data_IF_554694202163
#
_entry.id   IF_554694202163
#
_cell.length_a   1.000
_cell.length_b   1.000
_cell.length_c   1.000
_cell.angle_alpha   90.00
_cell.angle_beta   90.00
_cell.angle_gamma   90.00
#
_symmetry.space_group_name_H-M   'P 1'
#
loop_
_entity.id
_entity.type
_entity.pdbx_description
1 polymer ?
#
# COMPACT_ATOMS: atom_id res chain seq x y z
N UNK A 1 -16.88 1.95 37.41
CA UNK A 1 -16.25 0.43 36.30
C UNK A 1 -14.73 1.60 35.37
N UNK A 2 -13.86 1.09 35.49
CA UNK A 2 -13.41 1.37 33.81
C UNK A 2 -13.78 0.39 33.01
N UNK A 3 -14.26 1.06 31.52
CA UNK A 3 -14.69 0.17 30.71
C UNK A 3 -13.90 -0.31 30.09
N UNK A 4 -13.93 -1.89 29.90
CA UNK A 4 -12.96 -2.94 29.18
C UNK A 4 -12.92 -2.60 28.04
N UNK A 5 -11.22 -2.91 27.42
CA UNK A 5 -10.78 -2.76 26.44
C UNK A 5 -11.66 -3.27 25.17
N UNK A 6 -12.25 -4.04 25.40
CA UNK A 6 -13.26 -4.99 24.45
C UNK A 6 -14.55 -4.16 24.34
N UNK A 7 -14.90 -3.52 25.34
CA UNK A 7 -16.29 -3.14 25.42
C UNK A 7 -16.02 -1.54 24.61
N UNK A 8 -14.68 -1.14 24.55
CA UNK A 8 -14.50 0.27 24.11
C UNK A 8 -14.31 -0.35 22.48
N UNK A 9 -13.54 -1.08 22.05
CA UNK A 9 -13.03 -1.39 20.46
C UNK A 9 -15.01 -1.75 20.74
N UNK A 10 -15.86 -2.25 20.71
CA UNK A 10 -17.16 -3.23 20.63
C UNK A 10 -17.71 -1.41 20.40
N UNK A 11 -17.55 -0.36 21.28
CA UNK A 11 -18.36 0.60 20.79
C UNK A 11 -18.38 1.40 20.04
N UNK A 12 -16.95 1.42 19.51
CA UNK A 12 -15.96 2.15 18.08
C UNK A 12 -16.67 1.32 16.68
N UNK A 13 -16.24 -0.09 16.89
CA UNK A 13 -16.82 -0.80 15.56
C UNK A 13 -18.23 -0.87 15.28
N UNK A 14 -19.30 -0.95 16.55
CA UNK A 14 -20.79 -0.53 16.63
C UNK A 14 -21.21 1.05 15.75
N UNK A 15 -20.38 1.61 16.22
CA UNK A 15 -20.34 3.44 15.72
C UNK A 15 -20.05 3.73 14.25
N UNK A 16 -18.74 2.93 14.65
CA UNK A 16 -18.30 2.57 12.67
C UNK A 16 -19.32 1.86 11.71
N UNK A 17 -19.78 1.04 11.88
CA UNK A 17 -20.84 0.22 11.05
C UNK A 17 -22.01 1.33 10.77
N UNK A 18 -22.24 2.15 11.96
CA UNK A 18 -23.55 2.92 11.85
C UNK A 18 -23.45 3.92 10.61
N UNK A 19 -22.10 4.72 10.94
CA UNK A 19 -21.49 5.31 10.23
C UNK A 19 -21.11 4.95 9.03
N UNK A 20 -20.65 4.13 8.70
CA UNK A 20 -20.17 3.23 7.27
C UNK A 20 -21.87 3.67 6.17
N UNK A 21 -22.47 3.50 7.35
CA UNK A 21 -23.94 3.23 6.12
C UNK A 21 -24.27 4.74 5.83
N UNK A 22 -24.22 6.15 6.21
CA UNK A 22 -23.72 7.60 6.03
C UNK A 22 -23.30 7.75 4.79
N UNK A 23 -21.64 7.38 5.14
CA UNK A 23 -21.07 7.68 4.05
C UNK A 23 -20.76 6.96 2.99
N UNK A 24 -21.16 5.94 2.88
CA UNK A 24 -21.45 5.40 1.55
C UNK A 24 -22.61 5.55 1.08
N UNK A 25 -23.52 6.61 1.21
CA UNK A 25 -24.49 7.12 0.25
C UNK A 25 -24.40 8.85 0.00
N UNK A 26 -23.03 9.32 0.93
CA UNK A 26 -22.88 10.59 0.94
C UNK A 26 -22.53 11.06 -0.22
N UNK A 27 -22.79 12.38 -1.13
CA UNK A 27 -22.30 12.64 -2.31
C UNK A 27 -20.73 12.85 -2.43
N UNK A 28 -20.30 13.02 -3.91
CA UNK A 28 -18.74 13.54 -3.79
C UNK A 28 -18.67 14.76 -3.66
N UNK A 29 -19.91 15.76 -3.55
CA UNK A 29 -19.60 16.94 -3.26
C UNK A 29 -19.73 17.37 -1.66
N UNK A 30 -20.29 16.48 -0.74
CA UNK A 30 -20.03 16.02 0.44
C UNK A 30 -18.70 15.82 0.98
N UNK A 31 -18.26 14.35 0.57
CA UNK A 31 -17.12 13.84 1.04
C UNK A 31 -15.50 15.55 0.48
N UNK A 32 -15.88 15.51 -0.98
CA UNK A 32 -14.88 16.57 -1.12
C UNK A 32 -15.08 17.81 -0.19
N UNK A 33 -16.13 17.93 0.35
CA UNK A 33 -16.29 19.28 1.15
C UNK A 33 -15.26 19.48 2.54
N UNK A 34 -15.40 17.89 3.19
CA UNK A 34 -14.86 17.16 4.67
C UNK A 34 -13.31 16.82 4.50
N UNK A 35 -13.03 16.92 3.04
CA UNK A 35 -11.78 16.81 2.68
C UNK A 35 -11.08 18.37 2.67
N UNK A 36 -11.41 19.15 1.93
CA UNK A 36 -11.27 20.25 1.86
C UNK A 36 -11.48 20.96 3.52
N UNK A 37 -12.08 20.64 4.33
CA UNK A 37 -12.56 21.31 5.33
C UNK A 37 -11.36 20.94 6.54
N UNK A 38 -11.13 19.30 6.38
CA UNK A 38 -9.77 18.91 7.18
C UNK A 38 -8.30 19.57 6.56
N UNK A 39 -8.10 19.91 5.71
CA UNK A 39 -6.99 20.61 5.39
C UNK A 39 -7.00 21.92 5.55
N UNK A 40 -8.19 22.64 5.44
CA UNK A 40 -7.63 23.78 6.28
C UNK A 40 -7.86 23.92 7.58
N UNK A 41 -8.14 23.10 8.16
CA UNK A 41 -8.25 22.92 9.59
C UNK A 41 -6.63 22.17 10.07
N UNK A 42 -6.29 21.38 9.27
CA UNK A 42 -4.68 21.15 9.79
C UNK A 42 -4.02 22.42 9.16
N UNK A 43 -3.95 23.39 8.29
CA UNK A 43 -3.37 24.67 7.78
C UNK A 43 -3.33 25.39 9.48
N UNK A 44 -4.74 25.74 9.96
CA UNK A 44 -5.02 26.63 11.12
C UNK A 44 -4.53 25.90 12.42
N UNK A 45 -4.31 25.03 12.39
CA UNK A 45 -3.93 24.06 13.67
C UNK A 45 -2.22 23.40 13.32
N UNK A 46 -1.30 24.25 13.03
CA UNK A 46 -0.09 23.71 12.68
C UNK A 46 0.56 24.31 13.82
N UNK A 47 0.72 25.00 14.68
CA UNK A 47 1.39 24.90 15.91
C UNK A 47 0.45 23.91 17.33
N UNK A 48 -0.78 23.81 17.08
CA UNK A 48 -1.07 22.72 18.12
C UNK A 48 -0.44 21.08 17.45
N UNK A 49 -0.42 21.22 16.18
CA UNK A 49 0.46 19.94 15.62
C UNK A 49 1.70 19.81 15.91
N UNK A 50 2.69 21.15 15.75
CA UNK A 50 3.95 20.60 16.10
C UNK A 50 3.92 20.32 17.48
N UNK A 51 3.55 20.74 18.22
CA UNK A 51 3.49 21.13 20.02
C UNK A 51 2.69 19.36 20.13
N UNK A 52 1.70 18.98 19.69
CA UNK A 52 1.79 17.50 20.07
C UNK A 52 2.45 16.80 19.66
N UNK A 53 3.68 16.81 18.64
CA UNK A 53 4.20 16.24 17.63
C UNK A 53 5.65 16.24 18.96
N UNK A 54 5.86 17.63 18.90
CA UNK A 54 7.16 17.37 20.46
C UNK A 54 6.91 16.59 21.53
N UNK A 55 5.76 16.24 22.09
CA UNK A 55 5.27 15.66 23.44
C UNK A 55 6.08 14.10 22.72
N UNK A 56 5.06 13.72 22.07
CA UNK A 56 5.73 11.81 21.20
C UNK A 56 7.26 12.24 20.76
N UNK A 57 7.69 13.28 20.30
CA UNK A 57 9.21 13.20 19.87
C UNK A 57 10.49 13.00 21.55
N UNK A 58 9.67 13.89 22.16
CA UNK A 58 10.28 13.74 23.77
C UNK A 58 10.05 12.18 24.27
N UNK A 59 8.89 11.62 24.08
CA UNK A 59 8.73 10.28 24.76
C UNK A 59 9.42 9.79 24.21
N UNK A 60 9.54 9.31 22.69
CA UNK A 60 10.40 9.08 22.09
C UNK A 60 11.39 8.58 22.20
N UNK A 61 12.34 10.07 22.10
CA UNK A 61 13.77 10.29 22.95
C UNK A 61 14.06 9.39 24.38
N UNK A 62 13.15 9.77 25.10
CA UNK A 62 13.22 9.10 26.73
C UNK A 62 12.97 7.65 26.72
N UNK A 63 12.42 7.17 25.61
CA UNK A 63 11.88 5.70 25.92
C UNK A 63 13.28 4.69 24.96
N UNK A 64 14.21 5.65 24.44
CA UNK A 64 15.45 5.10 23.59
C UNK A 64 15.01 4.66 22.40
N UNK A 65 14.00 4.97 21.37
CA UNK A 65 13.76 5.09 20.40
C UNK A 65 15.04 5.33 19.39
N UNK A 66 14.99 4.15 18.24
CA UNK A 66 15.95 4.48 17.28
C UNK A 66 15.87 5.68 16.24
N UNK A 67 17.26 6.53 15.88
CA UNK A 67 16.75 7.46 15.09
C UNK A 67 15.86 7.35 13.83
N UNK A 68 16.21 6.45 13.05
CA UNK A 68 15.41 6.11 12.15
C UNK A 68 13.71 6.08 11.85
N UNK A 69 13.12 5.46 13.34
CA UNK A 69 12.11 6.06 13.98
C UNK A 69 11.54 7.28 14.29
N UNK A 70 12.30 7.53 15.00
CA UNK A 70 12.03 9.38 15.43
C UNK A 70 11.82 10.29 14.17
N UNK A 71 12.68 9.88 13.45
CA UNK A 71 12.52 10.79 11.96
C UNK A 71 11.22 10.17 11.38
N UNK A 72 10.99 9.40 11.28
CA UNK A 72 9.42 8.72 10.78
C UNK A 72 8.57 9.39 11.71
N UNK A 73 8.97 9.66 12.87
CA UNK A 73 7.74 10.47 14.01
C UNK A 73 7.69 11.80 13.55
N UNK A 74 8.82 12.33 13.17
CA UNK A 74 8.91 13.68 13.30
C UNK A 74 7.75 14.45 12.33
N UNK A 75 6.86 15.47 12.32
CA UNK A 75 5.78 16.75 11.85
C UNK A 75 6.49 17.67 11.85
N UNK A 76 7.31 17.34 10.17
CA UNK A 76 7.93 18.77 10.01
C UNK A 76 7.00 19.77 9.60
N UNK A 77 7.57 21.00 9.32
CA UNK A 77 6.10 21.80 8.44
C UNK A 77 6.22 21.58 6.88
N UNK A 78 7.05 20.53 6.16
CA UNK A 78 7.13 19.97 5.15
C UNK A 78 6.21 18.63 4.83
N UNK A 79 5.93 18.30 5.85
CA UNK A 79 5.66 16.78 6.47
C UNK A 79 3.98 17.07 6.80
N UNK A 80 3.51 18.45 7.21
CA UNK A 80 2.07 19.11 6.97
C UNK A 80 1.91 19.32 5.96
N UNK A 81 2.60 20.50 5.20
CA UNK A 81 2.07 20.66 3.93
C UNK A 81 1.52 19.27 3.10
N UNK A 82 2.47 18.30 3.09
CA UNK A 82 2.19 17.10 2.70
C UNK A 82 1.00 16.61 2.95
N UNK A 83 0.76 16.74 4.04
CA UNK A 83 -0.78 16.14 4.55
C UNK A 83 -1.75 16.96 3.54
N UNK A 84 -1.69 18.56 3.86
CA UNK A 84 -2.60 19.36 3.45
C UNK A 84 -2.83 19.65 1.82
N UNK A 85 -1.99 18.98 0.95
CA UNK A 85 -1.88 19.08 -0.22
C UNK A 85 -2.27 17.83 -0.70
N UNK A 86 -1.94 16.43 -0.13
CA UNK A 86 -2.51 14.73 0.27
C UNK A 86 -3.91 15.03 0.26
N UNK A 87 -4.51 15.46 0.98
CA UNK A 87 -5.82 15.83 0.80
C UNK A 87 -6.86 16.62 0.43
N UNK A 88 -6.31 17.48 -0.39
CA UNK A 88 -6.48 17.88 -1.42
C UNK A 88 -6.57 17.73 -2.81
N UNK A 89 -5.86 16.71 -2.86
CA UNK A 89 -5.36 16.11 -4.45
C UNK A 89 -6.40 14.60 -4.08
N UNK A 90 -6.44 14.49 -2.91
CA UNK A 90 -7.44 12.78 -2.85
C UNK A 90 -9.26 14.06 -3.24
N UNK A 91 -9.52 15.16 -2.33
CA UNK A 91 -10.77 15.69 -2.48
C UNK A 91 -10.99 15.33 -4.37
N UNK A 92 -9.51 16.03 -5.31
CA UNK A 92 -10.00 15.99 -6.68
C UNK A 92 -9.96 15.13 -7.21
N UNK A 93 -9.56 13.63 -6.85
CA UNK A 93 -9.48 12.32 -7.53
C UNK A 93 -11.24 11.83 -7.94
N UNK A 94 -11.51 11.16 -9.16
CA UNK A 94 -12.68 10.88 -9.42
C UNK A 94 -13.28 9.67 -8.19
N UNK A 95 -14.31 10.06 -7.57
CA UNK A 95 -15.12 9.39 -6.68
C UNK A 95 -15.55 8.02 -7.77
N UNK A 96 -15.04 6.79 -7.30
CA UNK A 96 -15.63 5.07 -7.85
C UNK A 96 -17.06 4.99 -7.52
N UNK A 97 -17.45 5.61 -5.87
CA UNK A 97 -18.83 4.88 -5.85
C UNK A 97 -19.96 5.27 -6.73
N UNK A 98 -20.63 4.63 -6.32
CA UNK A 98 -22.10 4.53 -7.74
C UNK A 98 -21.93 4.43 -9.04
N UNK A 99 -20.08 4.44 -9.54
CA UNK A 99 -20.15 4.04 -11.18
C UNK A 99 -20.75 2.59 -11.33
N UNK A 100 -21.64 2.65 -12.46
CA UNK A 100 -22.17 1.16 -13.08
C UNK A 100 -21.49 1.07 -14.49
N UNK A 101 -21.15 -0.15 -14.70
CA UNK A 101 -20.72 -0.56 -15.74
C UNK A 101 -21.31 -2.15 -16.10
N UNK A 102 -20.92 -2.32 -17.60
CA UNK A 102 -21.27 -3.90 -18.15
C UNK A 102 -23.45 -3.77 -17.99
N UNK A 103 -23.84 -3.03 -17.96
CA UNK A 103 -25.55 -2.80 -17.78
C UNK A 103 -25.41 -3.25 -19.53
N UNK A 104 -26.51 -4.55 -19.71
CA UNK A 104 -26.74 -5.31 -20.79
C UNK A 104 -27.98 -5.83 -20.54
N UNK A 105 -28.64 -5.98 -21.52
CA UNK A 105 -29.72 -6.90 -21.51
C UNK A 105 -29.44 -8.15 -21.18
N UNK A 106 -30.27 -8.98 -20.92
CA UNK A 106 -30.40 -10.48 -21.18
C UNK A 106 -31.18 -11.46 -21.64
N UNK A 107 -31.04 -12.51 -21.95
CA UNK A 107 -32.26 -13.21 -23.12
C UNK A 107 -33.72 -13.11 -22.38
N UNK A 108 -33.70 -13.22 -20.94
CA UNK A 108 -34.98 -13.40 -20.71
C UNK A 108 -35.53 -11.70 -19.93
N UNK A 109 -35.07 -10.96 -20.77
CA UNK A 109 -35.79 -9.31 -20.83
C UNK A 109 -35.26 -8.65 -19.73
N UNK A 110 -34.22 -8.92 -18.51
CA UNK A 110 -33.86 -8.43 -17.81
C UNK A 110 -32.73 -7.63 -18.30
N UNK A 111 -32.23 -6.57 -17.24
CA UNK A 111 -30.61 -5.80 -17.41
C UNK A 111 -30.12 -5.99 -16.36
N UNK A 112 -29.05 -6.62 -16.64
CA UNK A 112 -27.57 -6.72 -15.41
C UNK A 112 -26.50 -5.89 -15.84
N UNK A 113 -26.35 -5.20 -14.72
CA UNK A 113 -25.28 -4.55 -14.91
C UNK A 113 -24.26 -4.77 -13.29
N UNK A 114 -23.04 -3.76 -13.13
CA UNK A 114 -21.96 -4.22 -11.80
C UNK A 114 -22.16 -2.43 -11.56
N UNK A 115 -22.30 -2.20 -9.88
CA UNK A 115 -22.11 -1.07 -9.19
C UNK A 115 -21.40 -0.87 -8.42
N UNK A 116 -20.57 -0.02 -8.82
CA UNK A 116 -19.26 -0.16 -7.42
C UNK A 116 -19.94 0.62 -6.32
N UNK A 117 -19.36 -0.04 -4.95
CA UNK A 117 -19.58 0.26 -3.69
C UNK A 117 -18.25 0.26 -2.53
N UNK A 118 -18.62 1.07 -1.36
CA UNK A 118 -17.61 0.85 -0.33
C UNK A 118 -17.88 -0.28 0.10
N UNK A 119 -16.32 -0.73 0.92
CA UNK A 119 -16.17 -2.72 1.16
C UNK A 119 -17.16 -2.09 2.78
N UNK A 120 -17.38 -1.02 3.30
CA UNK A 120 -17.40 -0.62 4.71
C UNK A 120 -17.52 -0.09 5.44
N UNK A 121 -16.55 -0.61 6.79
CA UNK A 121 -15.64 -0.42 7.67
C UNK A 121 -14.09 -0.87 7.34
N UNK A 122 -13.12 -0.09 7.01
CA UNK A 122 -11.54 -0.36 7.50
C UNK A 122 -11.01 -0.52 8.44
N UNK A 123 -10.27 -1.60 8.77
CA UNK A 123 -9.40 -1.06 10.35
C UNK A 123 -7.73 -1.06 9.81
N UNK A 124 -7.30 0.18 10.10
CA UNK A 124 -6.18 0.28 9.76
C UNK A 124 -5.36 0.68 11.25
N UNK A 125 -4.20 -0.22 10.94
CA UNK A 125 -3.22 -0.55 12.03
C UNK A 125 -1.62 -0.25 11.47
N UNK A 126 -1.28 0.99 12.12
CA UNK A 126 0.04 1.58 11.35
C UNK A 126 0.66 1.98 12.91
N UNK A 127 1.92 2.00 12.33
CA UNK A 127 3.52 2.38 13.19
C UNK A 127 4.32 3.99 12.80
N UNK A 128 4.72 4.26 13.65
CA UNK A 128 5.91 5.49 14.09
C UNK A 128 5.65 6.48 12.57
N UNK A 129 3.90 6.86 12.43
CA UNK A 129 4.29 7.34 10.86
C UNK A 129 2.83 8.16 11.24
N UNK A 130 2.83 9.30 11.91
CA UNK A 130 1.50 10.46 12.19
C UNK A 130 0.70 10.74 10.74
N UNK A 131 1.51 11.35 9.97
CA UNK A 131 0.87 11.46 8.63
C UNK A 131 0.02 10.12 8.11
N UNK A 132 -0.13 8.85 8.46
CA UNK A 132 -0.72 7.66 7.73
C UNK A 132 -2.20 7.95 8.44
N UNK A 133 -2.13 8.94 9.65
CA UNK A 133 -3.96 9.25 10.05
C UNK A 133 -4.25 9.86 8.70
N UNK A 134 -3.51 11.01 8.64
CA UNK A 134 -4.69 11.81 7.28
C UNK A 134 -4.48 10.49 6.22
N UNK A 135 -3.68 10.05 5.61
CA UNK A 135 -3.52 9.66 4.27
C UNK A 135 -4.98 8.46 4.07
N UNK A 136 -4.46 7.91 5.47
CA UNK A 136 -5.77 6.50 5.21
C UNK A 136 -7.02 7.08 5.76
N UNK A 137 -7.51 8.27 6.82
CA UNK A 137 -8.76 8.73 6.78
C UNK A 137 -8.99 9.65 5.60
N UNK A 138 -8.60 9.85 4.90
CA UNK A 138 -8.57 10.78 3.25
C UNK A 138 -9.48 9.80 2.86
N UNK A 139 -8.65 8.54 2.41
CA UNK A 139 -9.09 7.52 0.77
C UNK A 139 -10.44 6.58 1.47
N UNK A 140 -10.14 6.53 2.97
CA UNK A 140 -11.45 5.55 3.31
C UNK A 140 -12.27 6.30 3.16
N UNK A 141 -12.58 7.93 3.86
CA UNK A 141 -13.86 8.67 3.00
C UNK A 141 -14.15 9.02 2.12
N UNK A 142 -13.22 9.16 0.76
CA UNK A 142 -13.16 9.46 -0.71
C UNK A 142 -13.79 8.22 -0.93
N UNK A 143 -13.56 6.97 -1.01
CA UNK A 143 -14.20 5.98 -1.53
C UNK A 143 -15.54 5.38 -1.02
N UNK A 144 -15.80 6.23 0.24
CA UNK A 144 -17.55 5.74 1.20
C UNK A 144 -17.00 4.92 2.39
N UNK A 145 -15.81 4.55 2.79
CA UNK A 145 -15.27 4.05 3.92
C UNK A 145 -15.40 4.97 5.35
N UNK A 146 -16.30 3.81 6.79
CA UNK A 146 -15.57 4.47 8.13
C UNK A 146 -14.42 3.48 7.85
N UNK A 147 -14.05 4.66 8.92
CA UNK A 147 -12.65 4.06 9.24
C UNK A 147 -12.38 4.01 10.71
N UNK A 148 -11.58 3.30 11.07
CA UNK A 148 -11.17 3.05 12.59
C UNK A 148 -9.79 2.85 12.35
N UNK A 149 -8.67 3.52 13.17
CA UNK A 149 -7.58 3.53 12.72
C UNK A 149 -6.80 3.77 13.91
N UNK A 150 -5.97 2.81 14.26
CA UNK A 150 -5.07 2.37 15.15
C UNK A 150 -3.48 2.75 15.20
N UNK A 151 -3.24 3.78 15.79
CA UNK A 151 -1.55 4.31 15.54
C UNK A 151 -0.74 3.51 16.42
N UNK A 152 0.56 3.68 16.18
CA UNK A 152 1.67 3.50 17.62
C UNK A 152 1.63 3.90 18.42
N UNK A 153 1.46 3.75 19.81
CA UNK A 153 1.53 4.54 21.23
C UNK A 153 2.66 5.44 21.07
N UNK A 154 4.14 5.76 20.65
CA UNK A 154 5.02 6.26 20.41
C UNK A 154 4.18 7.83 19.18
N UNK A 155 3.19 7.14 18.80
CA UNK A 155 2.63 8.70 17.52
C UNK A 155 1.06 9.40 18.66
N UNK A 156 0.92 8.97 19.67
CA UNK A 156 -0.41 8.95 20.27
C UNK A 156 -1.05 10.58 20.26
N UNK A 157 -0.28 11.55 20.61
CA UNK A 157 -0.94 13.05 21.03
C UNK A 157 -0.55 13.73 19.07
N UNK A 158 0.17 13.37 18.59
CA UNK A 158 0.26 13.86 16.93
C UNK A 158 -0.73 12.96 16.29
N UNK A 159 -1.76 11.88 16.60
CA UNK A 159 -2.74 11.40 15.91
C UNK A 159 -3.95 11.72 16.26
N UNK A 160 -3.89 12.06 17.93
CA UNK A 160 -5.00 12.91 18.34
C UNK A 160 -5.30 13.67 17.63
N UNK A 161 -4.57 15.03 17.95
CA UNK A 161 -3.73 16.42 17.25
C UNK A 161 -4.78 16.38 15.57
N UNK A 162 -4.21 15.43 15.31
CA UNK A 162 -4.80 15.25 13.50
C UNK A 162 -6.68 14.49 13.71
N UNK A 163 -6.43 13.74 14.17
CA UNK A 163 -7.92 13.68 14.40
C UNK A 163 -8.71 14.57 14.49
N UNK A 164 -8.18 15.16 15.13
CA UNK A 164 -9.58 16.62 15.50
C UNK A 164 -9.61 17.41 14.84
N UNK A 165 -8.90 17.84 13.39
CA UNK A 165 -8.61 18.34 12.29
C UNK A 165 -10.01 17.43 11.64
N UNK A 166 -9.77 16.42 11.07
CA UNK A 166 -10.44 15.27 10.55
C UNK A 166 -12.16 15.81 10.99
N UNK A 167 -11.81 15.80 12.40
CA UNK A 167 -13.06 15.74 12.93
C UNK A 167 -14.11 17.39 12.85
N UNK A 168 -13.22 18.03 12.59
CA UNK A 168 -13.42 19.85 12.05
C UNK A 168 -14.22 19.59 11.06
N UNK A 169 -13.57 18.52 10.00
CA UNK A 169 -14.02 18.49 8.19
C UNK A 169 -15.38 18.04 8.30
N UNK A 170 -15.21 16.19 8.77
CA UNK A 170 -16.63 15.83 9.12
C UNK A 170 -17.44 16.85 9.48
N UNK A 171 -17.55 17.32 10.32
CA UNK A 171 -18.57 18.47 10.99
C UNK A 171 -18.92 19.49 10.06
N UNK A 172 -17.96 19.84 9.12
CA UNK A 172 -18.23 20.97 8.43
C UNK A 172 -19.30 20.58 6.97
N UNK A 173 -18.73 19.16 6.86
CA UNK A 173 -19.57 18.57 5.74
C UNK A 173 -20.91 17.79 6.53
N UNK A 174 -21.07 18.02 7.46
CA UNK A 174 -22.69 17.36 7.88
C UNK A 174 -22.44 15.80 8.41
N UNK A 175 -21.54 15.05 8.41
CA UNK A 175 -21.06 13.98 8.67
C UNK A 175 -20.76 13.24 9.67
N UNK A 176 -21.29 12.16 10.23
CA UNK A 176 -20.69 11.77 11.48
C UNK A 176 -19.56 11.82 11.60
N UNK A 177 -18.95 11.73 12.72
CA UNK A 177 -18.11 11.77 13.88
C UNK A 177 -17.14 10.40 13.33
N UNK A 178 -18.09 9.15 13.90
CA UNK A 178 -18.09 8.12 13.53
C UNK A 178 -17.40 7.53 12.35
N UNK A 179 -16.86 8.46 11.23
CA UNK A 179 -16.88 7.99 10.09
C UNK A 179 -15.22 7.98 9.80
N UNK A 180 -14.28 8.28 10.80
CA UNK A 180 -13.05 8.44 11.26
C UNK A 180 -12.93 8.27 12.53
N UNK A 181 -12.26 6.78 13.15
CA UNK A 181 -11.97 6.85 14.48
C UNK A 181 -10.39 7.17 14.52
N UNK A 182 -10.33 7.35 16.04
CA UNK A 182 -8.95 7.22 15.82
C UNK A 182 -9.02 6.31 17.33
N UNK A 183 -8.22 5.42 17.48
CA UNK A 183 -8.09 4.10 18.53
C UNK A 183 -7.30 5.17 19.82
N UNK A 184 -7.93 6.07 21.10
CA UNK A 184 -7.06 6.54 21.89
C UNK A 184 -6.19 5.55 23.00
N UNK A 185 -6.74 5.00 23.29
CA UNK A 185 -5.77 3.71 23.97
C UNK A 185 -4.39 3.07 23.48
N UNK A 186 -3.51 3.29 24.09
CA UNK A 186 -2.02 2.52 23.74
C UNK A 186 -2.07 0.99 24.14
N UNK A 187 -3.01 0.22 25.13
CA UNK A 187 -3.53 -0.81 25.02
C UNK A 187 -3.06 -1.87 23.64
N UNK A 188 -1.96 -2.96 23.38
CA UNK A 188 -2.01 -3.88 23.06
C UNK A 188 -3.55 -4.87 22.39
N UNK A 189 -3.68 -5.04 23.02
CA UNK A 189 -5.25 -5.73 23.14
C UNK A 189 -6.59 -5.24 22.20
N UNK A 190 -6.32 -3.95 22.35
CA UNK A 190 -7.65 -2.99 20.86
C UNK A 190 -7.05 -3.53 19.81
N UNK A 191 -5.61 -3.97 19.19
CA UNK A 191 -5.00 -4.80 18.23
C UNK A 191 -5.75 -5.86 18.17
N UNK A 192 -5.64 -6.94 18.67
CA UNK A 192 -6.44 -8.32 18.63
C UNK A 192 -7.78 -8.28 18.34
N UNK A 193 -8.51 -6.96 19.33
CA UNK A 193 -9.58 -6.78 19.24
C UNK A 193 -10.43 -6.31 18.17
N UNK A 194 -9.72 -5.41 17.41
CA UNK A 194 -10.00 -4.98 15.99
C UNK A 194 -9.92 -6.08 14.53
N UNK A 195 -8.57 -6.75 14.87
CA UNK A 195 -8.78 -7.72 13.97
C UNK A 195 -9.93 -9.21 14.12
N UNK A 196 -10.53 -8.86 15.14
CA UNK A 196 -11.44 -10.33 15.67
C UNK A 196 -12.64 -9.80 15.17
N UNK A 197 -12.72 -8.73 15.05
CA UNK A 197 -14.43 -8.15 14.80
C UNK A 197 -15.21 -8.47 14.06
N UNK A 198 -15.50 -9.31 13.16
CA UNK A 198 -15.62 -9.61 11.72
C UNK A 198 -17.03 -8.25 11.55
N UNK A 199 -17.60 -8.69 12.57
CA UNK A 199 -19.31 -7.88 12.54
C UNK A 199 -19.24 -6.45 12.97
N UNK A 200 -18.11 -6.08 12.91
CA UNK A 200 -18.28 -4.68 13.08
C UNK A 200 -17.17 -4.12 11.85
N UNK A 201 -16.15 -5.07 11.15
CA UNK A 201 -14.86 -4.82 10.68
C UNK A 201 -15.27 -5.33 9.14
N UNK A 202 -14.92 -4.94 7.97
CA UNK A 202 -15.25 -5.39 6.47
C UNK A 202 -13.65 -5.94 6.21
N UNK A 203 -12.55 -5.12 6.38
CA UNK A 203 -10.81 -4.95 5.62
C UNK A 203 -10.11 -4.71 7.12
N UNK A 204 -8.92 -5.21 7.17
CA UNK A 204 -7.90 -4.45 8.08
C UNK A 204 -6.95 -4.36 6.99
N UNK A 205 -6.31 -3.02 7.29
CA UNK A 205 -4.84 -2.69 6.42
C UNK A 205 -3.83 -2.71 7.42
N UNK A 206 -2.90 -3.70 7.55
CA UNK A 206 -1.47 -3.22 8.30
C UNK A 206 -0.60 -2.04 7.73
N UNK A 207 0.08 -1.34 8.22
CA UNK A 207 0.91 -0.64 8.01
C UNK A 207 1.98 -0.35 8.88
N UNK A 208 3.08 -1.80 9.00
CA UNK A 208 4.04 -1.48 9.44
C UNK A 208 5.04 -2.44 9.81
N UNK A 209 6.18 -2.67 10.41
CA UNK A 209 7.46 -4.13 10.16
C UNK A 209 6.45 -4.74 10.21
N UNK A 210 7.32 -6.04 9.34
CA UNK A 210 7.14 -7.25 9.17
C UNK A 210 6.16 -8.11 10.51
N UNK A 211 6.76 -8.22 12.11
CA UNK A 211 6.09 -8.64 12.87
C UNK A 211 4.67 -8.60 13.30
N UNK A 212 4.78 -7.09 12.69
CA UNK A 212 3.00 -6.33 12.74
C UNK A 212 2.24 -7.41 11.71
N UNK A 213 3.11 -7.57 10.30
CA UNK A 213 1.70 -7.58 9.47
C UNK A 213 1.62 -9.61 9.63
N UNK A 214 2.81 -10.30 10.27
CA UNK A 214 2.63 -11.67 10.39
C UNK A 214 1.73 -12.00 11.71
N UNK A 215 1.39 -11.46 12.68
CA UNK A 215 0.67 -10.73 13.58
C UNK A 215 -0.67 -10.97 13.05
N UNK A 216 -0.80 -9.93 12.40
CA UNK A 216 -2.09 -9.51 11.92
C UNK A 216 -2.61 -10.65 10.89
N UNK A 217 -2.01 -10.86 10.03
CA UNK A 217 -1.61 -12.58 9.23
C UNK A 217 -2.38 -14.28 9.82
N UNK A 218 -1.94 -14.22 11.22
CA UNK A 218 -2.33 -15.04 11.57
C UNK A 218 -3.32 -15.26 12.57
N UNK A 219 -3.44 -14.06 13.29
CA UNK A 219 -4.54 -13.75 14.21
C UNK A 219 -5.91 -13.30 13.66
N UNK A 220 -6.34 -12.66 12.47
CA UNK A 220 -7.05 -12.08 11.90
C UNK A 220 -8.30 -13.09 11.77
N UNK A 221 -9.61 -12.30 12.13
CA UNK A 221 -10.79 -12.91 11.47
C UNK A 221 -11.31 -12.12 10.64
N UNK A 222 -10.91 -11.12 10.20
CA UNK A 222 -11.23 -9.94 9.36
C UNK A 222 -10.16 -10.51 8.11
N UNK A 223 -10.83 -10.21 7.04
CA UNK A 223 -10.10 -9.73 5.39
C UNK A 223 -8.95 -9.10 5.79
N UNK A 224 -7.80 -9.51 5.26
CA UNK A 224 -6.55 -8.71 4.99
C UNK A 224 -6.35 -8.17 4.00
N UNK A 225 -5.62 -6.70 3.62
CA UNK A 225 -5.10 -6.44 2.54
C UNK A 225 -3.68 -6.34 2.70
N UNK A 226 -2.63 -6.76 2.62
CA UNK A 226 -1.24 -6.27 2.88
C UNK A 226 -0.20 -7.09 2.09
N UNK A 227 0.68 -6.68 1.93
CA UNK A 227 2.55 -7.52 1.74
C UNK A 227 3.16 -7.69 2.91
N UNK A 228 3.95 -8.60 3.12
CA UNK A 228 4.81 -9.08 3.80
C UNK A 228 6.25 -8.27 3.53
N UNK A 229 6.67 -8.68 2.51
CA UNK A 229 8.24 -8.12 2.39
C UNK A 229 7.90 -7.84 -0.01
N UNK A 230 9.00 -6.77 0.10
CA UNK A 230 9.41 -6.19 -1.11
C UNK A 230 10.62 -6.89 -1.93
N UNK A 231 10.47 -8.34 -2.21
CA UNK A 231 11.97 -8.93 -2.75
C UNK A 231 11.65 -8.59 -4.47
N UNK A 232 11.85 -7.20 -4.50
CA UNK A 232 12.01 -7.10 -6.06
C UNK A 232 13.13 -7.23 -7.29
N UNK A 233 12.54 -7.82 -8.29
CA UNK A 233 14.02 -8.56 -9.24
C UNK A 233 14.04 -7.47 -10.26
N UNK A 234 14.99 -7.43 -11.05
CA UNK A 234 15.35 -6.70 -12.63
C UNK A 234 15.80 -8.29 -13.04
N UNK A 235 15.53 -8.40 -14.06
CA UNK A 235 16.01 -9.11 -14.52
C UNK A 235 16.47 -8.63 -16.17
N UNK A 236 18.22 -8.53 -16.84
CA UNK A 236 18.73 -7.86 -18.00
C UNK A 236 18.66 -9.48 -18.83
N UNK A 237 18.08 -9.29 -19.59
CA UNK A 237 17.84 -10.39 -20.96
C UNK A 237 19.10 -10.22 -21.85
N UNK A 238 19.57 -11.53 -22.24
CA UNK A 238 20.49 -11.78 -23.56
C UNK A 238 19.67 -10.82 -24.81
N UNK A 239 18.82 -9.83 -24.94
CA UNK A 239 17.87 -9.19 -25.82
C UNK A 239 18.14 -8.04 -25.32
N UNK A 240 18.60 -7.56 -23.91
CA UNK A 240 18.38 -6.28 -23.11
C UNK A 240 20.11 -5.23 -24.07
N UNK A 241 19.11 -3.72 -24.35
CA UNK A 241 19.65 -2.48 -24.55
C UNK A 241 20.40 -2.70 -23.40
N UNK A 242 22.05 -2.88 -23.24
CA UNK A 242 22.52 -2.91 -22.32
C UNK A 242 22.62 -1.39 -20.92
N UNK A 243 22.44 -0.23 -22.36
CA UNK A 243 22.99 1.25 -21.43
C UNK A 243 21.47 1.55 -20.74
N UNK A 244 20.67 0.88 -21.44
CA UNK A 244 19.20 0.86 -20.84
C UNK A 244 19.10 0.42 -19.43
N UNK A 245 19.57 -1.02 -20.27
CA UNK A 245 19.67 -2.06 -18.25
C UNK A 245 20.10 -1.32 -17.08
N UNK A 246 21.52 -0.65 -17.03
CA UNK A 246 22.22 0.22 -16.55
C UNK A 246 21.68 0.88 -15.71
N UNK A 247 20.99 1.98 -16.78
CA UNK A 247 19.84 3.21 -15.95
C UNK A 247 18.77 2.67 -15.11
N UNK A 248 17.79 1.37 -15.45
CA UNK A 248 16.74 0.93 -15.03
C UNK A 248 17.32 -0.02 -13.47
N UNK A 249 18.47 -1.03 -13.92
CA UNK A 249 19.01 -1.27 -12.55
C UNK A 249 19.57 -0.39 -11.04
N UNK A 250 20.62 0.61 -11.71
CA UNK A 250 20.81 1.53 -11.16
C UNK A 250 19.68 2.32 -10.62
N UNK A 251 18.64 2.92 -11.10
CA UNK A 251 17.76 3.51 -10.87
C UNK A 251 16.76 2.61 -9.69
N UNK A 252 16.56 1.14 -9.94
CA UNK A 252 15.69 0.52 -9.43
C UNK A 252 15.97 0.10 -7.70
N UNK A 253 18.09 0.33 -7.47
CA UNK A 253 18.05 0.16 -6.46
C UNK A 253 18.24 1.48 -5.31
N UNK A 254 19.25 2.38 -6.06
CA UNK A 254 19.48 3.43 -5.86
C UNK A 254 18.44 4.26 -5.46
N UNK A 255 17.32 4.67 -5.88
CA UNK A 255 15.93 5.75 -6.33
C UNK A 255 15.74 5.64 -4.60
N UNK A 256 15.94 4.92 -3.55
CA UNK A 256 15.43 4.85 -2.74
C UNK A 256 15.57 3.28 -1.89
N UNK A 257 16.43 3.04 -0.50
CA UNK A 257 16.74 1.70 -0.30
C UNK A 257 16.10 1.15 0.27
N UNK A 258 15.04 2.18 1.27
CA UNK A 258 13.98 1.76 1.99
C UNK A 258 12.62 1.66 2.11
N UNK A 259 12.26 1.28 0.29
CA UNK A 259 10.83 1.33 -0.20
C UNK A 259 11.05 0.12 -0.58
N UNK A 260 9.71 -0.67 -0.39
CA UNK A 260 9.28 -2.24 -0.84
C UNK A 260 9.61 -2.60 -2.06
N UNK A 261 9.06 -1.33 -3.04
CA UNK A 261 9.46 -1.50 -4.94
C UNK A 261 10.68 -1.42 -4.87
N UNK A 262 11.83 -1.03 -4.05
CA UNK A 262 13.41 -1.27 -4.27
C UNK A 262 13.68 -2.85 -4.95
N UNK A 263 14.67 -2.89 -6.33
CA UNK A 263 15.16 -3.79 -6.27
C UNK A 263 16.42 -4.68 -5.55
N UNK A 264 15.66 -5.72 -5.20
CA UNK A 264 16.46 -6.93 -4.20
C UNK A 264 17.32 -8.01 -4.28
N UNK A 265 17.06 -7.98 -5.79
CA UNK A 265 17.63 -9.05 -6.49
C UNK A 265 18.16 -8.30 -8.49
N UNK A 266 19.09 -8.61 -8.58
CA UNK A 266 19.45 -8.51 -9.92
C UNK A 266 19.71 -9.93 -10.57
N UNK A 267 18.65 -10.19 -12.16
CA UNK A 267 19.39 -11.23 -12.48
C UNK A 267 19.58 -11.13 -13.64
N UNK A 268 20.96 -11.35 -14.24
CA UNK A 268 21.75 -11.38 -15.61
C UNK A 268 21.18 -12.32 -15.99
N UNK A 269 21.12 -12.41 -17.75
CA UNK A 269 21.63 -13.56 -18.32
C UNK A 269 22.95 -13.70 -18.64
N UNK A 270 23.31 -14.61 -18.52
CA UNK A 270 24.72 -15.59 -19.04
C UNK A 270 25.61 -15.06 -19.70
N UNK A 271 25.33 -14.73 -20.95
CA UNK A 271 25.43 -14.22 -22.38
C UNK A 271 25.84 -12.77 -22.24
N UNK A 272 24.70 -11.71 -21.51
CA UNK A 272 25.17 -10.58 -21.53
C UNK A 272 26.44 -9.91 -19.71
N UNK A 273 26.53 -11.09 -19.72
CA UNK A 273 26.89 -10.51 -17.71
C UNK A 273 28.25 -10.22 -17.89
N UNK A 274 29.13 -10.88 -18.60
CA UNK A 274 30.67 -9.89 -18.62
C UNK A 274 30.54 -8.86 -19.34
N UNK A 275 29.86 -8.51 -20.24
CA UNK A 275 30.05 -7.05 -20.52
C UNK A 275 28.90 -5.79 -19.45
N UNK A 276 27.90 -6.38 -19.28
CA UNK A 276 27.20 -5.17 -18.29
C UNK A 276 27.51 -5.44 -16.86
N UNK A 277 27.82 -6.68 -15.46
CA UNK A 277 28.13 -6.53 -14.32
C UNK A 277 29.31 -5.30 -14.23
N UNK A 278 30.76 -5.75 -14.70
CA UNK A 278 31.58 -4.88 -14.39
C UNK A 278 31.79 -3.08 -14.22
N UNK A 279 31.05 -3.24 -15.53
CA UNK A 279 30.67 -1.30 -14.81
C UNK A 279 29.12 -0.85 -14.23
N UNK A 280 28.05 -2.41 -14.08
CA UNK A 280 27.51 -1.45 -12.93
C UNK A 280 28.10 -2.56 -11.74
N UNK A 281 28.56 -2.76 -11.13
CA UNK A 281 28.82 -3.05 -10.16
C UNK A 281 30.09 -1.67 -9.56
N UNK A 282 30.40 -1.42 -10.62
CA UNK A 282 31.51 -0.26 -10.03
C UNK A 282 30.63 1.18 -10.07
N UNK A 283 29.23 1.51 -10.72
CA UNK A 283 27.93 2.81 -10.54
C UNK A 283 27.51 2.33 -8.82
N UNK A 284 27.44 0.78 -8.47
CA UNK A 284 26.69 0.32 -7.47
C UNK A 284 27.83 0.84 -6.00
N UNK A 285 29.03 0.22 -6.21
CA UNK A 285 30.10 0.85 -5.25
C UNK A 285 30.31 2.30 -4.86
N UNK A 286 30.08 3.20 -6.14
CA UNK A 286 30.28 4.55 -5.97
C UNK A 286 29.13 5.48 -4.97
N UNK A 287 28.43 4.41 -4.91
CA UNK A 287 26.66 4.78 -4.00
C UNK A 287 26.76 3.75 -2.64
N UNK A 288 27.99 3.34 -2.56
CA UNK A 288 28.23 2.63 -1.11
C UNK A 288 27.59 1.17 -1.28
N UNK A 289 27.12 0.47 -2.09
CA UNK A 289 25.90 -0.39 -2.17
C UNK A 289 27.32 -2.20 -2.19
N UNK A 290 26.89 -2.60 -1.07
CA UNK A 290 27.22 -4.28 -1.07
C UNK A 290 26.59 -4.84 -1.88
N UNK A 291 27.61 -6.06 -2.68
CA UNK A 291 27.38 -7.12 -3.88
C UNK A 291 27.09 -8.22 -3.06
N UNK A 292 26.51 -8.54 -3.21
CA UNK A 292 26.24 -10.26 -3.03
C UNK A 292 25.84 -11.27 -4.43
N UNK A 293 27.09 -11.77 -4.26
CA UNK A 293 27.05 -12.88 -6.06
C UNK A 293 27.03 -13.94 -5.96
N UNK A 294 26.38 -14.62 -6.48
CA UNK A 294 26.49 -16.34 -6.99
C UNK A 294 27.89 -16.70 -7.16
N UNK A 295 27.89 -18.18 -7.71
CA UNK A 295 29.83 -18.12 -8.26
C UNK A 295 29.88 -17.88 -9.09
N UNK A 296 28.94 -17.82 -10.38
CA UNK A 296 29.26 -17.23 -11.45
C UNK A 296 29.16 -15.29 -11.74
N UNK A 297 28.72 -15.01 -10.96
CA UNK A 297 28.88 -13.15 -10.64
C UNK A 297 30.09 -13.11 -10.21
N UNK A 298 30.73 -13.83 -8.88
CA UNK A 298 32.14 -13.54 -8.34
C UNK A 298 32.89 -13.98 -9.22
N UNK A 299 32.50 -14.91 -10.23
CA UNK A 299 33.74 -15.02 -11.45
C UNK A 299 33.68 -13.95 -12.24
N UNK A 300 33.06 -12.94 -12.28
CA UNK A 300 33.24 -11.22 -13.31
C UNK A 300 33.47 -10.30 -12.47
N UNK A 301 33.16 -10.07 -11.67
CA UNK A 301 33.01 -8.99 -10.58
C UNK A 301 33.27 -9.54 -8.67
N UNK A 302 34.01 -9.11 -8.16
CA UNK A 302 34.14 -8.94 -6.88
C UNK A 302 33.02 -8.39 -5.86
N UNK A 303 32.21 -9.74 -5.56
CA UNK A 303 31.65 -9.67 -4.56
C UNK A 303 31.19 -10.67 -3.61
N UNK A 304 30.76 -9.81 -2.20
CA UNK A 304 30.48 -11.21 -1.17
C UNK A 304 29.74 -12.26 -1.86
N UNK A 305 29.77 -13.32 -0.82
CA UNK A 305 29.33 -14.79 -1.39
C UNK A 305 27.70 -14.84 -0.92
N UNK A 306 26.84 -14.99 -2.15
CA UNK A 306 25.59 -14.69 -1.47
C UNK A 306 24.97 -16.03 -1.03
N UNK A 307 24.33 -16.40 -0.28
CA UNK A 307 23.71 -17.33 0.45
C UNK A 307 22.28 -17.63 -0.01
N UNK A 308 21.56 -18.72 -0.05
CA UNK A 308 20.09 -18.97 -0.42
C UNK A 308 19.25 -18.11 0.60
N UNK A 309 19.78 -17.46 1.89
CA UNK A 309 18.82 -16.75 2.48
C UNK A 309 19.45 -15.11 1.72
N UNK A 310 19.89 -14.78 1.13
CA UNK A 310 20.21 -13.77 0.60
C UNK A 310 18.92 -13.57 -1.08
N UNK A 311 18.39 -14.86 -1.38
CA UNK A 311 17.66 -14.40 -2.53
C UNK A 311 16.20 -14.54 -1.91
N UNK A 312 15.84 -14.21 -0.56
CA UNK A 312 14.54 -14.52 -0.06
C UNK A 312 14.50 -13.39 0.85
N UNK A 313 15.54 -12.19 0.85
CA UNK A 313 16.31 -11.40 2.27
C UNK A 313 15.61 -9.75 1.20
N UNK A 314 14.35 -8.86 1.75
CA UNK A 314 14.35 -7.67 1.67
C UNK A 314 15.24 -7.08 2.86
N UNK A 315 16.26 -6.59 2.07
CA UNK A 315 17.10 -5.47 2.84
C UNK A 315 17.23 -4.19 3.02
N UNK A 316 15.62 -3.80 2.86
CA UNK A 316 16.17 -2.35 2.81
C UNK A 316 16.91 -1.08 3.56
N UNK A 317 18.18 -1.62 2.62
CA UNK A 317 19.12 -0.91 2.91
C UNK A 317 19.91 -1.02 1.55
N UNK A 318 21.48 -0.59 1.30
CA UNK A 318 22.07 -0.41 0.53
C UNK A 318 22.73 -2.11 0.37
N UNK A 319 22.42 -2.97 -0.16
CA UNK A 319 22.91 -4.45 0.09
C UNK A 319 22.06 -4.69 -1.46
N UNK A 320 22.43 -5.41 -2.67
CA UNK A 320 21.82 -5.77 -3.39
C UNK A 320 22.41 -7.63 -3.92
N UNK A 321 21.40 -8.54 -4.23
CA UNK A 321 22.21 -9.64 -4.69
C UNK A 321 21.83 -9.69 -6.07
N UNK A 322 22.94 -10.62 -6.51
CA UNK A 322 23.63 -10.54 -8.03
C UNK A 322 23.60 -11.94 -8.44
N UNK A 323 22.62 -12.54 -9.26
CA UNK A 323 22.90 -14.20 -10.28
C UNK A 323 22.74 -14.03 -11.41
N UNK A 324 23.60 -14.47 -11.88
CA UNK A 324 23.58 -15.17 -13.25
C UNK A 324 23.17 -16.32 -13.61
N UNK A 325 22.17 -15.93 -14.84
CA UNK A 325 21.31 -17.20 -14.81
C UNK A 325 21.43 -17.56 -16.54
N UNK A 326 20.74 -18.87 -16.91
CA UNK A 326 20.82 -19.24 -17.89
C UNK A 326 19.77 -19.23 -19.08
N UNK A 327 19.14 -17.72 -18.80
CA UNK A 327 18.19 -17.04 -19.63
C UNK A 327 17.00 -16.92 -18.87
N UNK A 328 15.97 -16.46 -20.06
CA UNK A 328 14.48 -16.33 -19.48
C UNK A 328 13.82 -17.38 -18.50
N UNK A 329 13.92 -18.40 -18.62
CA UNK A 329 13.40 -19.62 -18.22
C UNK A 329 13.83 -19.59 -16.52
N UNK A 330 14.84 -19.51 -16.36
CA UNK A 330 15.77 -19.86 -15.08
C UNK A 330 15.51 -18.44 -14.20
N UNK A 331 15.31 -17.26 -15.04
CA UNK A 331 15.22 -16.16 -14.26
C UNK A 331 13.36 -16.53 -13.76
N UNK A 332 12.18 -16.69 -15.03
CA UNK A 332 11.08 -16.80 -14.19
C UNK A 332 11.19 -18.09 -13.05
N UNK A 333 12.03 -18.73 -13.44
CA UNK A 333 11.72 -19.46 -11.81
C UNK A 333 12.62 -19.03 -10.64
N UNK A 334 13.40 -18.42 -10.82
CA UNK A 334 13.96 -17.75 -9.62
C UNK A 334 13.16 -16.83 -9.12
N UNK A 335 12.04 -15.65 -9.70
CA UNK A 335 11.61 -15.17 -9.38
C UNK A 335 10.24 -15.83 -8.67
N UNK A 336 9.77 -17.02 -9.35
CA UNK A 336 8.36 -17.34 -9.07
C UNK A 336 8.57 -18.35 -7.44
N UNK A 337 9.99 -18.11 -7.17
CA UNK A 337 10.43 -19.25 -5.86
C UNK A 337 10.77 -18.35 -5.29
N UNK A 338 11.52 -17.04 -5.46
CA UNK A 338 12.09 -16.69 -4.27
C UNK A 338 11.57 -15.11 -4.04
N UNK A 339 10.29 -14.78 -5.21
CA UNK A 339 10.29 -13.36 -4.86
C UNK A 339 8.79 -13.55 -3.88
N UNK A 340 8.75 -12.16 -3.79
CA UNK A 340 7.73 -12.25 -2.77
C UNK A 340 6.03 -11.92 -3.19
N UNK A 341 6.19 -11.60 -4.48
CA UNK A 341 5.07 -11.84 -5.38
C UNK A 341 4.33 -9.96 -5.68
N UNK A 342 5.81 -8.97 -5.08
CA UNK A 342 5.07 -7.60 -5.11
C UNK A 342 5.63 -7.23 -6.77
N UNK A 343 7.03 -6.69 -7.13
CA UNK A 343 7.43 -6.23 -8.36
C UNK A 343 8.43 -6.85 -9.36
N UNK A 344 7.94 -7.30 -10.26
CA UNK A 344 9.42 -7.41 -10.86
C UNK A 344 9.75 -6.96 -12.37
N UNK A 345 11.03 -7.17 -12.73
CA UNK A 345 11.20 -6.16 -14.05
C UNK A 345 11.79 -7.35 -14.72
N UNK A 346 11.42 -7.05 -16.20
CA UNK A 346 12.65 -7.59 -17.06
C UNK A 346 12.76 -6.09 -18.29
N UNK A 347 14.13 -6.37 -18.49
CA UNK A 347 15.12 -5.64 -19.45
C UNK A 347 15.19 -5.77 -20.79
N UNK A 348 14.31 -6.16 -21.73
CA UNK A 348 14.48 -6.64 -22.91
C UNK A 348 14.02 -5.86 -24.17
N UNK A 349 14.52 -5.98 -25.88
CA UNK A 349 14.01 -5.54 -27.01
C UNK A 349 12.88 -6.66 -27.52
N UNK A 350 13.19 -7.82 -27.18
CA UNK A 350 12.38 -8.90 -27.54
C UNK A 350 11.16 -8.58 -27.30
N UNK A 351 10.09 -8.45 -27.79
CA UNK A 351 8.40 -8.81 -27.60
C UNK A 351 8.10 -10.23 -26.95
N UNK A 352 8.37 -11.54 -28.01
CA UNK A 352 8.54 -13.04 -27.54
C UNK A 352 8.87 -13.01 -25.64
N UNK A 353 10.13 -12.10 -25.10
CA UNK A 353 10.54 -12.68 -24.11
C UNK A 353 9.90 -12.07 -22.73
N UNK A 354 9.21 -10.82 -23.56
CA UNK A 354 8.50 -9.72 -22.65
C UNK A 354 7.10 -10.04 -22.47
N UNK A 355 6.75 -10.61 -23.19
CA UNK A 355 5.23 -11.68 -23.46
C UNK A 355 5.22 -12.75 -22.20
N UNK A 356 6.41 -13.48 -22.45
CA UNK A 356 6.33 -14.39 -21.62
C UNK A 356 6.50 -14.30 -20.42
N UNK A 357 7.41 -12.77 -20.06
CA UNK A 357 7.79 -12.68 -18.42
C UNK A 357 6.62 -12.28 -18.40
N UNK A 358 5.86 -11.34 -18.72
CA UNK A 358 4.55 -10.90 -18.18
C UNK A 358 3.78 -12.09 -17.68
N UNK A 359 3.20 -13.04 -18.93
CA UNK A 359 2.53 -14.15 -18.72
C UNK A 359 2.94 -15.30 -17.62
N UNK A 360 4.14 -15.75 -17.25
CA UNK A 360 4.76 -16.61 -15.94
C UNK A 360 5.07 -16.17 -14.61
N UNK A 361 5.51 -14.32 -14.84
CA UNK A 361 5.73 -14.31 -13.50
C UNK A 361 4.62 -13.85 -12.57
N UNK A 362 4.53 -14.05 -11.41
CA UNK A 362 3.14 -14.11 -10.79
C UNK A 362 3.52 -12.81 -9.68
N UNK A 363 3.02 -11.82 -10.22
CA UNK A 363 4.03 -10.58 -9.38
C UNK A 363 2.17 -9.96 -9.27
N UNK A 364 2.44 -8.80 -8.26
CA UNK A 364 1.47 -8.25 -8.32
C UNK A 364 1.76 -6.84 -9.49
N UNK A 365 2.87 -6.79 -9.94
CA UNK A 365 3.32 -5.28 -10.73
C UNK A 365 4.65 -6.00 -11.58
N UNK A 366 3.91 -6.27 -12.81
CA UNK A 366 5.01 -7.08 -13.79
C UNK A 366 5.36 -5.58 -14.96
N UNK A 367 6.90 -5.47 -15.01
CA UNK A 367 7.29 -4.36 -15.36
C UNK A 367 8.18 -4.85 -16.96
N UNK A 368 8.23 -3.79 -17.95
CA UNK A 368 9.09 -4.28 -18.58
C UNK A 368 10.36 -2.59 -18.90
N UNK A 369 11.26 -2.64 -19.14
CA UNK A 369 11.69 -1.70 -19.70
C UNK A 369 11.72 -0.53 -18.67
N UNK A 370 11.49 -0.83 -17.32
CA UNK A 370 11.66 0.19 -16.24
C UNK A 370 11.50 -0.27 -14.65
N UNK A 371 11.91 0.89 -14.28
CA UNK A 371 12.71 0.12 -12.77
C UNK A 371 11.48 0.01 -11.83
N UNK A 372 11.29 -1.41 -10.83
CA UNK A 372 10.57 -1.51 -10.12
C UNK A 372 9.75 -0.78 -8.88
N UNK A 373 10.76 0.29 -8.71
CA UNK A 373 10.30 1.70 -7.96
C UNK A 373 9.20 2.07 -8.23
N UNK A 374 8.68 2.17 -9.90
CA UNK A 374 7.09 2.76 -10.34
C UNK A 374 6.08 1.84 -9.61
N UNK A 375 6.16 0.88 -8.90
CA UNK A 375 5.09 0.47 -8.58
C UNK A 375 4.67 1.73 -6.99
N UNK A 376 3.91 2.23 -7.76
CA UNK A 376 3.69 3.26 -6.78
C UNK A 376 2.21 4.09 -6.94
N UNK A 377 1.44 4.07 -6.39
CA UNK A 377 0.03 4.80 -6.49
C UNK A 377 -0.09 5.98 -7.28
N UNK A 378 0.65 6.87 -7.27
CA UNK A 378 0.88 8.37 -7.90
C UNK A 378 1.28 8.21 -9.47
N UNK A 379 2.23 7.00 -9.17
CA UNK A 379 2.76 6.61 -10.86
C UNK A 379 1.72 5.80 -11.31
N UNK A 380 1.13 5.06 -10.74
CA UNK A 380 -0.08 4.41 -11.40
C UNK A 380 -1.25 4.99 -11.89
N UNK A 381 -1.17 6.74 -11.79
CA UNK A 381 -2.23 7.36 -12.03
C UNK A 381 -3.40 7.32 -11.05
N UNK A 382 -3.38 6.64 -9.86
CA UNK A 382 -3.91 6.41 -8.98
C UNK A 382 -4.45 7.66 -7.71
N UNK A 383 -3.46 8.11 -7.93
CA UNK A 383 -3.37 9.78 -7.28
C UNK A 383 -2.63 9.21 -5.93
N UNK A 384 -3.28 8.32 -5.20
CA UNK A 384 -2.99 8.13 -3.75
C UNK A 384 -3.08 6.48 -3.58
N UNK A 385 -2.25 6.10 -2.51
CA UNK A 385 -2.24 4.62 -2.08
C UNK A 385 -2.42 4.55 -0.56
N UNK A 386 -3.21 3.20 -0.41
CA UNK A 386 -3.31 3.00 1.36
C UNK A 386 -2.19 2.21 1.55
N UNK A 387 -1.93 1.30 0.40
CA UNK A 387 -0.54 0.10 1.09
C UNK A 387 -0.77 0.06 -0.64
N UNK A 388 0.73 -1.14 -1.04
CA UNK A 388 0.27 -2.22 -1.80
C UNK A 388 -0.04 -3.90 -1.17
N UNK A 389 -0.80 -4.22 -2.09
CA UNK A 389 -0.87 -5.99 -1.91
C UNK A 389 -1.03 -6.76 -2.59
N UNK A 390 -0.11 -7.69 -2.51
CA UNK A 390 0.16 -8.92 -2.98
C UNK A 390 -0.70 -9.90 -3.29
N UNK A 391 -1.70 -10.44 -1.99
CA UNK A 391 -2.69 -11.01 -2.52
C UNK A 391 -3.58 -11.34 -3.35
N UNK A 392 -4.17 -11.94 -4.19
CA UNK A 392 -4.82 -12.43 -5.16
C UNK A 392 -6.42 -11.80 -5.11
N UNK A 393 -7.15 -12.35 -4.22
CA UNK A 393 -8.18 -12.19 -3.30
C UNK A 393 -8.26 -10.72 -3.10
N UNK A 394 -9.40 -9.66 -4.16
CA UNK A 394 -9.73 -8.68 -4.10
C UNK A 394 -8.61 -7.53 -4.53
N UNK A 395 -8.12 -6.79 -3.98
CA UNK A 395 -7.59 -5.50 -5.01
C UNK A 395 -6.16 -6.16 -4.80
N UNK A 396 -5.14 -6.27 -5.66
CA UNK A 396 -3.70 -6.36 -5.70
C UNK A 396 -2.65 -5.39 -6.52
N UNK A 397 -1.78 -4.98 -5.85
CA UNK A 397 -0.78 -4.34 -6.60
C UNK A 397 -0.86 -2.84 -5.39
N UNK A 398 -0.39 -1.78 -5.70
CA UNK A 398 -1.07 -0.42 -5.31
C UNK A 398 -2.57 -0.50 -5.01
N UNK A 399 -3.31 -0.10 -3.64
CA UNK A 399 -4.39 -0.23 -3.57
C UNK A 399 -4.93 1.92 -3.34
N UNK A 400 -5.45 2.40 -4.46
CA UNK A 400 -6.19 3.17 -3.89
C UNK A 400 -7.55 3.49 -3.95
N UNK A 401 -8.34 4.42 -4.37
CA UNK A 401 -9.77 4.42 -4.25
C UNK A 401 -10.62 2.97 -4.54
N UNK A 402 -10.51 2.60 -6.17
CA UNK A 402 -10.96 1.56 -6.39
C UNK A 402 -10.81 0.49 -5.47
N UNK A 403 -9.77 -0.07 -5.11
CA UNK A 403 -9.35 -1.14 -4.22
C UNK A 403 -9.89 -1.05 -2.89
N UNK A 404 -10.77 0.28 -2.19
CA UNK A 404 -11.31 0.17 -1.17
C UNK A 404 -12.77 0.23 -1.41
N UNK A 405 -13.38 -0.44 -2.57
CA UNK A 405 -14.52 -0.50 -2.76
C UNK A 405 -14.70 -2.02 -3.82
N UNK A 406 -15.91 -2.29 -4.04
CA UNK A 406 -16.34 -3.66 -4.85
C UNK A 406 -17.72 -3.40 -5.31
N UNK A 407 -18.09 -4.56 -6.21
CA UNK A 407 -18.70 -4.90 -6.77
C UNK A 407 -20.22 -5.31 -6.64
N UNK A 408 -21.23 -4.34 -6.51
CA UNK A 408 -23.05 -5.06 -6.39
C UNK A 408 -23.71 -5.32 -8.20
N UNK A 409 -24.01 -6.20 -8.09
CA UNK A 409 -24.69 -6.67 -9.20
C UNK A 409 -26.63 -5.71 -9.17
N UNK A 410 -26.57 -4.87 -9.89
CA UNK A 410 -28.02 -4.34 -10.45
C UNK A 410 -28.44 -5.05 -11.41
N UNK A 411 -29.67 -5.39 -11.29
CA UNK A 411 -30.76 -5.67 -11.82
C UNK A 411 -31.59 -5.70 -12.31
N UNK A 412 -32.34 -4.80 -13.48
CA UNK A 412 -33.40 -3.84 -13.66
C UNK A 412 -34.42 -4.67 -14.65
N UNK A 413 -35.47 -4.65 -13.83
CA UNK A 413 -36.60 -5.46 -15.03
C UNK A 413 -37.87 -4.83 -15.32
N UNK A 414 -38.96 -5.16 -16.15
CA UNK A 414 -40.42 -4.72 -16.26
C UNK A 414 -41.24 -5.76 -15.63
N UNK A 415 -41.18 -6.55 -14.82
CA UNK A 415 -41.93 -7.53 -14.39
C UNK A 415 -41.64 -9.01 -15.29
N UNK A 416 -40.51 -9.60 -15.52
CA UNK A 416 -40.24 -10.23 -16.28
C UNK A 416 -40.04 -11.61 -14.53
N UNK A 417 -40.37 -12.89 -15.04
CA UNK A 417 -40.88 -14.15 -14.32
C UNK A 417 -39.63 -14.94 -15.03
N UNK A 418 -39.01 -15.64 -13.65
CA UNK A 418 -38.20 -16.82 -13.77
C UNK A 418 -38.96 -18.28 -14.73
N UNK A 419 -38.35 -18.92 -15.72
CA UNK A 419 -39.55 -20.15 -15.83
C UNK A 419 -40.47 -19.33 -16.87
N UNK A 420 -40.59 -18.71 -17.59
CA UNK A 420 -41.84 -18.18 -17.99
C UNK A 420 -40.80 -17.75 -19.50
N UNK A 421 -41.42 -17.91 -20.81
CA UNK A 421 -40.61 -17.76 -22.20
C UNK A 421 -40.89 -15.88 -21.89
N UNK A 422 -40.14 -15.27 -22.75
CA UNK A 422 -40.62 -14.02 -22.97
C UNK A 422 -41.37 -13.67 -24.02
N UNK A 423 -42.51 -13.39 -23.44
CA UNK A 423 -43.53 -13.24 -24.73
C UNK A 423 -43.28 -12.46 -25.83
#
# INVERSE_FOLDING_TARGET
MTESVLDYMTRLGRAAREASRVIGCASTAQKNRALQAAANALDAARTELTAANELDLAAGRANGLEPALLERLALTPERIDGMIVGLRQVAALPDPVGAIRDMSFRPSGIQVGKMRVPLGVIGIIYESRPNVTIDAASLCLKSGNATILRGGSEAIHSNRAIAACIQRGLAEAELPAAVVQVVETTDRAAVGALITMPEYVDVIVPRGGRGLIERVSRDARVPVIKHLDGICHVYVSEHADLAKAQRIAFNAKTYRYGICGAMETLLVDQTVAKDFLPSMAAQFREKGVELRGCERTRAIIDAVAATEEDWTTEYLAPILSIRVVDGLEQAIEHINRHGSHHTDSIVSENLADTRRFVAQVDSSSVMINTPTCFADGFEYGLGAEIGISTDKLHARGPVGLEGLTCEKYIVVGDGQLRGQASV
#
